data_IF_949791269268
#
_entry.id   IF_949791269268
#
_cell.length_a   1.000
_cell.length_b   1.000
_cell.length_c   1.000
_cell.angle_alpha   90.00
_cell.angle_beta   90.00
_cell.angle_gamma   90.00
#
_symmetry.space_group_name_H-M   'P 1'
#
loop_
_entity.id
_entity.type
_entity.pdbx_description
1 polymer ?
#
# COMPACT_ATOMS: atom_id res chain seq x y z
N UNK A 1 -6.04 18.34 10.82
CA UNK A 1 -4.41 19.12 10.89
C UNK A 1 -4.41 20.18 11.04
N UNK A 2 -5.14 21.21 10.06
CA UNK A 2 -5.30 22.52 9.55
C UNK A 2 -4.97 23.58 10.63
N UNK A 3 -5.54 23.22 11.99
CA UNK A 3 -5.28 24.43 12.82
C UNK A 3 -3.90 24.25 13.60
N UNK A 4 -2.91 23.04 13.10
CA UNK A 4 -1.53 23.49 14.02
C UNK A 4 -0.60 24.56 13.32
N UNK A 5 -0.77 24.62 11.77
CA UNK A 5 -0.19 25.52 11.10
C UNK A 5 -0.40 26.47 11.37
N UNK A 6 -1.66 27.00 11.63
CA UNK A 6 -2.04 28.80 11.68
C UNK A 6 -0.90 29.24 12.81
N UNK A 7 -1.74 28.66 13.92
CA UNK A 7 -1.31 29.00 15.49
C UNK A 7 0.28 29.17 15.38
N UNK A 8 1.28 28.06 14.86
CA UNK A 8 2.24 28.29 14.45
C UNK A 8 2.84 29.67 13.82
N UNK A 9 2.49 29.59 12.88
CA UNK A 9 2.46 30.66 12.02
C UNK A 9 2.52 31.94 12.00
N UNK A 10 1.21 32.28 13.30
CA UNK A 10 1.01 33.83 14.22
C UNK A 10 1.83 33.95 15.50
N UNK A 11 2.49 32.42 15.82
CA UNK A 11 3.63 32.67 16.85
C UNK A 11 4.63 33.12 16.17
N UNK A 12 5.21 32.81 15.05
CA UNK A 12 6.41 33.10 14.44
C UNK A 12 6.44 34.30 13.66
N UNK A 13 5.31 35.51 13.44
CA UNK A 13 4.91 36.35 13.16
C UNK A 13 4.92 37.09 14.39
N UNK A 14 4.51 36.89 15.41
CA UNK A 14 4.34 37.63 16.64
C UNK A 14 6.02 38.11 17.52
N UNK A 15 6.48 36.82 17.14
CA UNK A 15 8.36 36.74 17.17
C UNK A 15 9.00 37.48 16.49
N UNK A 16 9.00 37.69 15.14
CA UNK A 16 9.47 38.91 14.40
C UNK A 16 8.93 39.99 14.62
N UNK A 17 7.80 40.72 14.78
CA UNK A 17 7.83 41.58 15.25
C UNK A 17 7.58 41.89 16.47
N UNK A 18 8.26 41.39 17.58
CA UNK A 18 9.11 41.45 18.68
C UNK A 18 8.28 42.17 19.88
N UNK A 19 6.53 40.72 19.66
CA UNK A 19 5.94 40.52 20.82
C UNK A 19 6.49 41.00 22.12
N UNK A 20 6.46 40.78 22.92
CA UNK A 20 6.97 40.41 24.25
C UNK A 20 5.65 39.65 25.00
N UNK A 21 4.29 39.47 24.88
CA UNK A 21 3.70 38.10 25.39
C UNK A 21 2.92 37.61 23.69
N UNK A 22 2.28 36.71 24.25
CA UNK A 22 1.70 36.20 22.82
C UNK A 22 1.26 34.55 23.60
N UNK A 23 -0.29 34.35 22.92
CA UNK A 23 -1.07 33.44 23.58
C UNK A 23 -1.45 32.92 22.20
N UNK A 24 -2.03 32.01 21.49
CA UNK A 24 -3.15 31.17 20.86
C UNK A 24 -3.72 30.24 20.94
N UNK A 25 -5.15 30.43 20.66
CA UNK A 25 -5.93 28.70 21.38
C UNK A 25 -6.48 28.57 20.55
N UNK A 26 -7.25 27.62 19.57
CA UNK A 26 -8.30 27.06 19.09
C UNK A 26 -9.75 27.65 19.93
N UNK A 27 -10.75 28.41 18.98
CA UNK A 27 -12.03 28.35 19.90
C UNK A 27 -12.92 27.52 18.85
N UNK A 28 -13.40 26.32 19.57
CA UNK A 28 -14.48 25.22 18.40
C UNK A 28 -13.07 24.57 17.35
N UNK A 29 -14.04 24.52 16.31
CA UNK A 29 -13.33 23.87 14.95
C UNK A 29 -12.57 24.99 14.22
N UNK A 30 -12.57 25.79 14.10
CA UNK A 30 -12.83 27.42 13.05
C UNK A 30 -12.09 28.51 13.07
N UNK A 31 -12.53 28.78 14.29
CA UNK A 31 -12.02 30.07 15.11
C UNK A 31 -10.49 30.01 16.32
N UNK A 32 -9.92 30.75 15.73
CA UNK A 32 -8.48 30.97 16.40
C UNK A 32 -8.31 31.98 16.87
N UNK A 33 -8.67 32.01 18.47
CA UNK A 33 -8.13 32.81 19.12
C UNK A 33 -6.66 33.43 19.76
N UNK A 34 -5.94 35.09 19.47
CA UNK A 34 -4.77 35.29 19.74
C UNK A 34 -5.20 36.46 20.85
N UNK A 35 -3.90 36.37 21.59
CA UNK A 35 -4.14 37.14 22.37
C UNK A 35 -2.54 37.74 22.39
N UNK A 36 -1.73 39.07 22.66
CA UNK A 36 -0.50 39.11 22.10
C UNK A 36 -0.02 40.61 22.73
N UNK A 37 0.59 41.14 23.56
CA UNK A 37 1.34 41.91 24.18
C UNK A 37 2.50 42.77 23.52
N UNK A 38 2.73 44.01 23.49
CA UNK A 38 3.76 44.69 22.96
C UNK A 38 3.65 46.24 23.33
N UNK A 39 4.46 46.82 22.33
CA UNK A 39 4.34 48.13 21.84
C UNK A 39 4.16 48.63 21.31
N UNK A 40 3.34 49.65 20.91
CA UNK A 40 2.49 50.07 20.27
C UNK A 40 3.08 49.81 18.14
N UNK A 41 4.70 50.14 18.59
CA UNK A 41 4.50 49.92 17.05
C UNK A 41 4.99 48.29 16.53
N UNK A 42 5.51 47.78 17.86
CA UNK A 42 5.48 46.31 17.54
C UNK A 42 4.14 45.48 17.20
N UNK A 43 2.68 46.11 17.90
CA UNK A 43 1.67 45.27 17.87
C UNK A 43 1.23 46.19 16.41
N UNK A 44 1.37 47.49 15.77
CA UNK A 44 1.05 47.86 14.74
C UNK A 44 1.71 46.87 13.60
N UNK A 45 2.85 46.90 13.85
CA UNK A 45 3.50 45.74 12.57
C UNK A 45 3.26 44.25 12.70
N UNK A 46 3.03 43.40 13.79
CA UNK A 46 2.32 42.19 13.63
C UNK A 46 0.75 42.54 13.25
N UNK A 47 0.03 43.37 13.69
CA UNK A 47 -1.66 43.60 13.01
C UNK A 47 -0.90 43.63 11.45
N UNK A 48 -0.43 44.19 10.68
CA UNK A 48 -0.34 44.34 9.26
C UNK A 48 -0.06 43.03 8.85
N UNK A 49 1.43 42.50 9.19
CA UNK A 49 2.00 40.94 8.46
C UNK A 49 0.98 39.96 8.80
N UNK A 50 -0.16 40.39 10.08
CA UNK A 50 -1.49 38.98 10.04
C UNK A 50 -2.20 39.27 8.98
N UNK A 51 -2.55 40.60 8.52
CA UNK A 51 -3.37 41.13 7.15
C UNK A 51 -2.79 40.54 6.06
N UNK A 52 -1.50 40.54 5.43
CA UNK A 52 -0.58 40.71 4.34
C UNK A 52 -0.74 39.53 4.34
N UNK A 53 0.13 38.28 5.16
CA UNK A 53 0.62 37.00 5.14
C UNK A 53 -0.78 36.20 5.12
N UNK A 54 -1.92 36.54 5.38
CA UNK A 54 -2.81 35.36 5.82
C UNK A 54 -3.00 34.21 4.80
N UNK A 55 -2.63 33.30 5.25
CA UNK A 55 -1.92 32.14 4.45
C UNK A 55 -2.90 31.67 3.50
N UNK A 56 -2.36 31.62 2.24
CA UNK A 56 -3.48 31.55 1.17
C UNK A 56 -4.53 30.00 0.76
N UNK A 57 -4.12 29.49 1.87
CA UNK A 57 -4.38 28.45 2.23
C UNK A 57 -5.57 27.68 2.74
N UNK A 58 -5.74 29.09 3.92
CA UNK A 58 -7.00 28.65 5.06
C UNK A 58 -7.89 30.15 4.59
N UNK A 59 -8.70 29.17 4.83
CA UNK A 59 -10.05 30.04 3.84
C UNK A 59 -10.58 31.03 5.70
N UNK A 60 -9.61 32.14 5.56
CA UNK A 60 -9.71 32.75 6.78
C UNK A 60 -11.29 33.85 6.53
N UNK A 61 -12.37 33.37 7.35
CA UNK A 61 -13.42 34.50 6.48
C UNK A 61 -13.62 35.76 7.24
N UNK A 62 -13.07 36.15 8.22
CA UNK A 62 -13.05 37.54 9.14
C UNK A 62 -11.57 37.41 9.92
N UNK A 63 -11.03 38.93 10.01
CA UNK A 63 -10.20 38.80 11.32
C UNK A 63 -11.10 39.91 12.31
N UNK A 64 -10.93 40.19 13.30
CA UNK A 64 -11.58 40.59 14.49
C UNK A 64 -10.12 41.34 15.58
N UNK A 65 -10.03 42.91 15.78
CA UNK A 65 -9.22 43.14 16.78
C UNK A 65 -9.90 43.87 17.54
N UNK A 66 -9.41 43.22 18.87
CA UNK A 66 -10.66 44.00 20.45
C UNK A 66 -9.35 44.17 21.28
N UNK A 67 -9.75 44.74 22.37
CA UNK A 67 -9.00 45.52 23.06
C UNK A 67 -9.14 44.45 24.26
N UNK A 68 -7.59 44.15 24.31
CA UNK A 68 -7.78 43.20 25.91
C UNK A 68 -6.43 43.97 27.36
N UNK A 69 -7.04 43.74 28.52
CA UNK A 69 -6.65 44.37 29.51
C UNK A 69 -6.27 43.13 30.25
N UNK A 70 -6.32 42.04 30.13
CA UNK A 70 -6.05 40.55 31.11
C UNK A 70 -4.42 40.78 30.79
N UNK A 71 -3.73 39.77 31.78
CA UNK A 71 -2.41 39.15 31.32
C UNK A 71 -1.78 38.12 29.78
N UNK A 72 -0.97 38.96 29.33
CA UNK A 72 -0.80 38.49 28.21
C UNK A 72 0.30 37.35 28.54
N UNK A 73 0.91 36.21 28.47
CA UNK A 73 2.16 35.06 28.77
C UNK A 73 3.24 35.77 27.91
N UNK A 74 4.57 35.15 28.19
CA UNK A 74 5.31 36.04 27.60
C UNK A 74 5.37 35.67 26.65
N UNK A 75 5.88 35.64 25.34
CA UNK A 75 5.81 34.78 24.08
C UNK A 75 7.18 33.67 24.31
N UNK A 76 7.83 33.35 24.89
CA UNK A 76 8.99 32.77 25.03
C UNK A 76 7.99 31.79 25.43
N UNK A 77 7.82 31.44 26.67
CA UNK A 77 7.10 30.54 27.38
C UNK A 77 5.62 29.98 26.99
N UNK A 78 5.43 30.66 26.20
CA UNK A 78 4.11 30.21 25.14
C UNK A 78 4.83 28.99 24.21
N UNK A 79 5.62 30.21 23.69
CA UNK A 79 6.42 29.28 22.47
C UNK A 79 7.22 27.64 23.09
N UNK A 80 7.61 27.71 24.30
CA UNK A 80 8.33 26.11 24.78
C UNK A 80 7.04 26.15 25.08
N UNK A 81 5.99 26.09 25.76
CA UNK A 81 4.58 24.87 26.23
C UNK A 81 4.27 24.81 24.85
N UNK A 82 3.78 25.37 23.76
CA UNK A 82 2.94 25.17 22.60
C UNK A 82 4.19 23.89 21.52
N UNK A 83 5.82 24.28 21.18
CA UNK A 83 6.51 23.20 21.00
C UNK A 83 6.44 21.80 21.87
N UNK A 84 6.23 22.04 23.15
CA UNK A 84 6.57 20.90 23.84
C UNK A 84 4.68 19.71 23.77
N UNK A 85 4.22 20.50 23.57
CA UNK A 85 2.68 19.99 22.78
C UNK A 85 2.78 19.60 21.50
N UNK A 86 2.96 20.06 20.86
CA UNK A 86 3.29 19.92 19.67
C UNK A 86 3.99 18.37 19.22
N UNK A 87 4.80 18.39 19.81
CA UNK A 87 6.06 17.27 20.17
C UNK A 87 5.35 15.97 20.55
N UNK A 88 4.77 16.35 21.95
CA UNK A 88 3.84 15.44 22.20
C UNK A 88 3.18 14.49 21.10
N UNK A 89 2.15 15.51 20.42
CA UNK A 89 1.15 14.96 19.34
C UNK A 89 2.17 14.17 18.63
N UNK A 90 3.51 14.68 17.87
CA UNK A 90 4.37 13.95 16.59
C UNK A 90 4.43 12.53 17.22
N UNK A 91 5.14 12.67 18.93
CA UNK A 91 5.18 11.24 18.90
C UNK A 91 4.16 10.40 19.03
N UNK A 92 3.32 10.63 19.41
CA UNK A 92 1.59 10.11 19.82
C UNK A 92 1.20 9.60 18.33
N UNK A 93 1.35 10.03 17.30
CA UNK A 93 1.29 9.89 15.86
C UNK A 93 2.07 8.82 15.20
N UNK A 94 3.38 9.10 15.46
CA UNK A 94 4.31 8.43 15.55
C UNK A 94 4.43 6.69 15.78
N UNK A 95 3.85 6.77 17.13
CA UNK A 95 3.98 5.42 17.45
C UNK A 95 2.14 4.62 16.95
N UNK A 96 1.66 5.66 16.50
CA UNK A 96 0.24 4.88 15.78
C UNK A 96 0.63 4.36 14.29
N UNK A 97 1.22 5.10 13.93
CA UNK A 97 1.59 4.94 12.18
C UNK A 97 3.02 3.44 12.54
N UNK A 98 3.53 3.46 13.57
CA UNK A 98 4.31 2.30 13.45
C UNK A 98 3.71 1.18 13.69
N UNK A 99 2.60 1.31 14.80
CA UNK A 99 1.58 -0.20 15.00
C UNK A 99 0.67 -0.26 13.89
N UNK A 100 0.51 0.44 13.25
CA UNK A 100 -0.46 0.51 11.77
C UNK A 100 0.69 -0.11 10.67
N UNK A 101 1.99 -0.06 10.67
CA UNK A 101 3.20 -1.00 9.89
C UNK A 101 3.50 -2.21 10.33
N UNK A 102 3.32 -2.57 11.56
CA UNK A 102 3.55 -3.61 12.06
C UNK A 102 2.62 -4.35 12.01
N UNK A 103 1.24 -4.31 12.00
CA UNK A 103 -0.23 -5.09 11.10
C UNK A 103 -0.27 -4.99 9.98
N UNK A 104 -0.10 -4.01 8.85
CA UNK A 104 0.69 -4.42 7.76
C UNK A 104 1.40 -5.24 7.78
N UNK A 105 2.85 -5.40 7.55
CA UNK A 105 3.91 -6.72 8.06
C UNK A 105 3.63 -7.65 8.37
N UNK A 106 2.47 -7.62 8.64
CA UNK A 106 2.05 -9.32 9.47
C UNK A 106 1.21 -9.81 8.64
N UNK A 107 0.36 -8.53 8.05
CA UNK A 107 -0.82 -9.32 6.99
C UNK A 107 0.04 -9.82 5.43
N UNK A 108 1.22 -8.97 5.56
CA UNK A 108 2.24 -9.50 4.10
C UNK A 108 2.97 -10.98 4.19
N UNK A 109 3.03 -11.13 5.47
CA UNK A 109 3.72 -12.39 5.91
C UNK A 109 2.86 -13.16 5.75
N UNK A 110 1.44 -13.21 6.08
CA UNK A 110 -0.05 -14.30 5.85
C UNK A 110 -0.25 -14.30 4.64
N UNK A 111 0.08 -13.77 3.83
CA UNK A 111 -0.07 -13.54 2.09
C UNK A 111 0.71 -14.12 1.38
N UNK A 112 2.30 -14.03 1.78
CA UNK A 112 3.35 -15.04 1.62
C UNK A 112 3.21 -16.32 1.57
N UNK A 113 2.71 -16.63 3.29
CA UNK A 113 2.69 -17.95 3.28
C UNK A 113 1.57 -19.10 2.25
N UNK A 114 0.80 -17.69 2.38
CA UNK A 114 -0.59 -18.33 1.23
C UNK A 114 -0.14 -18.71 -0.26
N UNK A 115 0.54 -17.80 -0.95
CA UNK A 115 1.12 -17.80 -1.69
C UNK A 115 2.61 -19.17 -1.85
N UNK A 116 3.09 -19.43 -1.06
CA UNK A 116 3.96 -20.53 -0.58
C UNK A 116 2.92 -21.92 -0.97
N UNK A 117 2.17 -22.05 0.17
CA UNK A 117 1.15 -23.27 0.04
C UNK A 117 0.76 -23.41 -1.10
N UNK A 118 0.51 -21.99 -2.02
CA UNK A 118 -0.20 -22.42 -3.52
C UNK A 118 0.80 -22.85 -4.27
N UNK A 119 2.04 -22.65 -4.54
CA UNK A 119 3.35 -22.95 -5.33
C UNK A 119 3.60 -24.59 -4.81
N UNK A 120 3.18 -25.02 -3.77
CA UNK A 120 2.76 -26.30 -3.23
C UNK A 120 1.72 -27.24 -3.50
N UNK A 121 0.77 -26.57 -4.34
CA UNK A 121 -0.23 -27.31 -4.41
C UNK A 121 -0.06 -27.31 -6.07
N UNK A 122 0.40 -26.44 -6.62
CA UNK A 122 0.76 -26.60 -8.03
C UNK A 122 1.83 -27.24 -8.80
N UNK A 123 2.72 -27.27 -7.65
CA UNK A 123 3.91 -28.67 -7.89
C UNK A 123 3.80 -29.78 -7.65
N UNK A 124 2.47 -29.88 -6.65
CA UNK A 124 2.12 -31.80 -6.78
C UNK A 124 0.74 -31.51 -7.89
N UNK A 125 0.53 -30.72 -8.38
CA UNK A 125 -0.23 -30.67 -9.54
C UNK A 125 0.70 -30.93 -11.13
N UNK A 126 1.29 -30.73 -10.97
CA UNK A 126 2.86 -30.86 -11.99
C UNK A 126 2.87 -32.66 -12.13
N UNK A 127 3.89 -32.89 -10.82
CA UNK A 127 4.32 -34.14 -10.64
C UNK A 127 3.03 -35.39 -11.11
N UNK A 128 1.34 -34.87 -10.37
CA UNK A 128 0.35 -35.54 -11.12
C UNK A 128 0.49 -35.52 -12.52
N UNK A 129 0.67 -34.95 -13.08
CA UNK A 129 0.74 -34.26 -14.55
C UNK A 129 1.35 -35.29 -15.68
N UNK A 130 2.79 -35.17 -14.82
CA UNK A 130 3.72 -35.93 -15.20
C UNK A 130 3.73 -37.88 -14.94
N UNK A 131 3.33 -38.11 -14.34
CA UNK A 131 2.72 -39.50 -13.94
C UNK A 131 1.54 -39.84 -14.72
N UNK A 132 1.27 -38.52 -15.18
CA UNK A 132 -0.27 -38.97 -16.40
C UNK A 132 0.39 -39.13 -17.65
N UNK A 133 1.36 -38.40 -18.26
CA UNK A 133 2.28 -38.24 -19.18
C UNK A 133 2.76 -39.93 -19.70
N UNK A 134 3.61 -40.01 -18.43
CA UNK A 134 4.58 -41.49 -18.06
C UNK A 134 3.41 -42.44 -18.59
N UNK A 135 2.25 -42.37 -18.07
CA UNK A 135 1.23 -43.27 -18.59
C UNK A 135 0.90 -43.69 -19.92
N UNK A 136 0.25 -42.53 -20.33
CA UNK A 136 0.05 -42.39 -21.70
C UNK A 136 0.91 -42.95 -22.57
N UNK A 137 2.48 -42.32 -22.48
CA UNK A 137 3.50 -42.52 -23.39
C UNK A 137 3.70 -44.80 -23.58
N UNK A 138 3.69 -45.05 -22.05
CA UNK A 138 3.84 -46.61 -21.70
C UNK A 138 2.27 -47.40 -22.67
N UNK A 139 1.48 -46.38 -22.88
CA UNK A 139 -0.23 -46.81 -23.20
C UNK A 139 0.49 -46.81 -24.89
N UNK A 140 0.76 -45.81 -25.79
CA UNK A 140 1.53 -45.63 -26.63
C UNK A 140 1.97 -46.56 -27.28
N UNK A 141 3.06 -47.10 -26.35
CA UNK A 141 4.44 -47.96 -26.69
C UNK A 141 3.29 -49.42 -27.04
N UNK A 142 2.84 -49.64 -25.72
CA UNK A 142 1.97 -51.09 -25.97
C UNK A 142 0.96 -51.22 -27.44
N UNK A 143 0.21 -49.79 -27.88
CA UNK A 143 -0.72 -49.80 -29.03
C UNK A 143 0.30 -49.92 -30.25
N UNK A 144 1.19 -49.38 -30.20
CA UNK A 144 2.66 -49.56 -31.74
C UNK A 144 3.09 -51.06 -31.52
N UNK A 145 3.43 -51.40 -29.94
CA UNK A 145 3.72 -53.28 -30.32
C UNK A 145 2.38 -54.11 -31.04
N UNK A 146 0.81 -53.81 -30.88
CA UNK A 146 -0.04 -54.28 -31.22
C UNK A 146 -0.13 -54.29 -32.81
N UNK A 147 0.22 -52.63 -33.11
CA UNK A 147 0.17 -52.64 -34.34
C UNK A 147 1.25 -53.54 -35.47
N UNK A 148 2.29 -53.64 -34.35
CA UNK A 148 3.42 -54.60 -35.45
C UNK A 148 2.80 -55.76 -35.26
N UNK A 149 2.11 -56.86 -34.79
CA UNK A 149 1.79 -58.20 -34.06
C UNK A 149 0.57 -58.13 -35.26
N UNK A 150 0.24 -57.19 -35.54
CA UNK A 150 -1.44 -57.14 -36.41
C UNK A 150 -0.57 -57.21 -37.66
N UNK A 151 0.29 -55.98 -38.25
CA UNK A 151 1.09 -56.26 -39.62
C UNK A 151 1.48 -57.98 -40.16
N UNK A 152 1.97 -58.09 -38.91
CA UNK A 152 2.78 -59.52 -38.94
C UNK A 152 1.98 -60.61 -39.37
N UNK A 153 0.74 -60.82 -38.23
CA UNK A 153 -0.58 -61.27 -38.86
C UNK A 153 -1.44 -61.43 -40.17
N UNK A 154 -1.39 -60.08 -40.58
CA UNK A 154 -1.64 -60.00 -41.74
C UNK A 154 -0.72 -60.32 -43.12
N UNK A 155 0.90 -60.41 -43.16
CA UNK A 155 1.02 -60.72 -43.89
C UNK A 155 1.69 -62.32 -43.63
N UNK A 156 1.41 -62.85 -42.83
CA UNK A 156 1.91 -64.44 -42.59
C UNK A 156 0.17 -64.80 -43.22
N UNK A 157 -0.92 -63.98 -42.87
CA UNK A 157 -1.96 -64.71 -43.65
C UNK A 157 -1.82 -64.17 -45.29
N UNK A 158 -1.66 -63.11 -45.68
CA UNK A 158 -1.67 -63.14 -47.32
C UNK A 158 -0.42 -64.27 -47.98
N UNK A 159 0.79 -64.59 -46.84
CA UNK A 159 1.20 -65.92 -47.62
C UNK A 159 0.72 -67.25 -47.58
N UNK A 160 0.27 -67.10 -46.48
CA UNK A 160 -0.67 -68.71 -46.42
C UNK A 160 -2.01 -68.46 -47.99
N UNK A 161 -2.42 -67.85 -48.49
CA UNK A 161 -3.76 -67.05 -49.08
C UNK A 161 -3.34 -67.80 -50.36
N UNK A 162 -2.10 -66.78 -50.55
CA UNK A 162 -1.09 -67.03 -51.74
C UNK A 162 -0.70 -68.72 -51.83
N UNK A 163 -0.02 -68.91 -51.06
CA UNK A 163 0.28 -70.74 -50.66
C UNK A 163 -0.94 -71.16 -51.24
N UNK A 164 -1.82 -71.63 -51.05
CA UNK A 164 -3.22 -71.86 -51.59
C UNK A 164 -3.52 -72.15 -52.84
N UNK A 165 -4.01 -70.48 -53.31
CA UNK A 165 -4.22 -70.62 -54.51
C UNK A 165 -3.38 -70.84 -55.31
N UNK A 166 -2.00 -70.77 -55.22
CA UNK A 166 -0.96 -71.58 -56.08
C UNK A 166 -0.99 -72.86 -56.25
N UNK A 167 -1.13 -73.46 -55.02
CA UNK A 167 -1.58 -74.83 -54.81
C UNK A 167 -2.94 -75.23 -55.71
N UNK A 168 -4.06 -74.68 -56.04
CA UNK A 168 -4.92 -74.74 -56.32
C UNK A 168 -5.02 -74.68 -57.65
N UNK A 169 -4.38 -73.57 -58.63
CA UNK A 169 -4.17 -73.18 -59.61
C UNK A 169 -3.05 -74.55 -60.64
N UNK A 170 -2.35 -74.91 -59.52
CA UNK A 170 -1.72 -76.59 -60.01
C UNK A 170 -2.50 -77.93 -60.25
N UNK A 171 -3.24 -77.88 -59.56
CA UNK A 171 -4.07 -79.05 -59.46
C UNK A 171 -5.37 -78.84 -60.41
N UNK A 172 -5.67 -77.69 -60.98
CA UNK A 172 -7.25 -77.55 -61.89
C UNK A 172 -6.17 -77.76 -63.68
N UNK A 173 -4.94 -77.46 -63.66
CA UNK A 173 -4.55 -77.82 -64.99
C UNK A 173 -3.58 -79.52 -65.05
#
# INVERSE_FOLDING_TARGET
MQNIGYRLFLLNLAGESNLTGFQARNIGTDCIEVLYEGGEQEIREFVEKVREFSPRESEVSSIEFKEYDGPVKRIEVFRSEFMTMQLGKVVEIGLEMIGKQDNSLSKQDSMLERQDQTLEKQDRMLEKQDIMIEKIDGLGAKVDNLGVKIDGLREDLKSMLDRRLTTLERRGS
#
